data_IF_728464577268
#
_entry.id   IF_728464577268
#
_cell.length_a   1.000
_cell.length_b   1.000
_cell.length_c   1.000
_cell.angle_alpha   90.00
_cell.angle_beta   90.00
_cell.angle_gamma   90.00
#
_symmetry.space_group_name_H-M   'P 1'
#
loop_
_entity.id
_entity.type
_entity.pdbx_description
1 polymer ?
#
# COMPACT_ATOMS: atom_id res chain seq x y z
N UNK A 1 13.47 -8.29 -6.91
CA UNK A 1 14.47 -8.61 -5.35
C UNK A 1 15.72 -7.61 -5.24
N UNK A 2 16.54 -7.70 -6.26
CA UNK A 2 17.63 -6.67 -5.92
C UNK A 2 17.35 -5.52 -5.29
N UNK A 3 16.56 -4.66 -5.81
CA UNK A 3 16.12 -3.60 -4.74
C UNK A 3 16.13 -2.90 -3.34
N UNK A 4 15.82 -4.62 -2.90
CA UNK A 4 15.59 -4.64 -1.07
C UNK A 4 17.17 -5.11 -0.65
N UNK A 5 18.04 -6.03 -1.39
CA UNK A 5 19.29 -6.87 -0.83
C UNK A 5 20.20 -5.45 -1.11
N UNK A 6 20.27 -4.86 -2.34
CA UNK A 6 21.27 -4.37 -2.82
C UNK A 6 21.29 -2.99 -3.02
N UNK A 7 20.23 -2.32 -2.65
CA UNK A 7 19.46 -1.10 -3.21
C UNK A 7 19.73 -0.20 -1.61
N UNK A 8 18.81 -0.73 -1.56
CA UNK A 8 17.73 0.09 -0.22
C UNK A 8 16.90 -0.70 0.54
N UNK A 9 16.96 -1.78 1.82
CA UNK A 9 17.84 -1.20 2.93
C UNK A 9 18.98 -1.83 2.54
N UNK A 10 19.66 -2.38 1.13
CA UNK A 10 20.92 -3.05 0.78
C UNK A 10 21.67 -3.48 1.67
N UNK A 11 22.69 -3.99 1.86
CA UNK A 11 23.87 -4.91 2.73
C UNK A 11 23.33 -5.84 2.76
N UNK A 12 23.12 -6.95 1.86
CA UNK A 12 22.22 -8.17 1.91
C UNK A 12 21.34 -8.54 2.67
N UNK A 13 20.37 -7.68 2.82
CA UNK A 13 19.17 -7.62 3.55
C UNK A 13 18.25 -8.45 2.27
N UNK A 14 17.29 -9.56 3.13
CA UNK A 14 16.66 -10.34 2.94
C UNK A 14 15.42 -9.95 3.84
N UNK A 15 14.25 -9.89 3.57
CA UNK A 15 12.72 -10.01 4.21
C UNK A 15 12.61 -11.58 4.50
N UNK A 16 12.53 -11.73 6.14
CA UNK A 16 11.61 -12.64 6.96
C UNK A 16 10.41 -13.22 6.88
N UNK A 17 9.74 -12.32 5.83
CA UNK A 17 7.99 -12.86 5.15
C UNK A 17 8.06 -12.79 4.42
N UNK A 18 7.36 -12.89 3.75
CA UNK A 18 6.47 -13.30 2.18
C UNK A 18 6.23 -11.85 1.54
N UNK A 19 6.88 -11.53 0.41
CA UNK A 19 6.56 -10.34 -0.20
C UNK A 19 5.16 -11.20 -1.32
N UNK A 20 4.48 -10.34 -2.04
CA UNK A 20 3.58 -10.80 -3.26
C UNK A 20 4.24 -10.02 -4.27
N UNK A 21 3.52 -10.23 -5.06
CA UNK A 21 3.39 -9.34 -6.65
C UNK A 21 3.25 -7.98 -6.49
N UNK A 22 3.76 -6.88 -7.37
CA UNK A 22 3.33 -5.86 -7.39
C UNK A 22 1.43 -5.33 -7.81
N UNK A 23 0.62 -4.83 -7.00
CA UNK A 23 -0.43 -5.03 -7.10
C UNK A 23 -0.77 -3.29 -6.66
N UNK A 24 -1.63 -2.72 -7.38
CA UNK A 24 -2.57 -1.22 -7.16
C UNK A 24 -3.94 -1.94 -5.75
N UNK A 25 -3.56 -0.96 -5.06
CA UNK A 25 -4.09 -0.77 -3.39
C UNK A 25 -5.27 0.08 -3.61
N UNK A 26 -5.11 0.97 -4.51
CA UNK A 26 -6.29 1.99 -4.51
C UNK A 26 -7.15 2.36 -6.11
N UNK A 27 -7.89 2.83 -6.20
CA UNK A 27 -8.64 3.33 -7.82
C UNK A 27 -9.19 2.23 -8.31
N UNK A 28 -9.41 2.10 -9.38
CA UNK A 28 -10.13 1.31 -10.31
C UNK A 28 -9.89 -0.51 -10.41
N UNK A 29 -8.32 -0.08 -10.61
CA UNK A 29 -7.85 -1.32 -10.55
C UNK A 29 -7.88 -2.24 -9.26
N UNK A 30 -7.68 -1.36 -8.14
CA UNK A 30 -7.28 -1.72 -6.62
C UNK A 30 -7.72 -3.36 -6.47
N UNK A 31 -6.72 -4.00 -5.94
CA UNK A 31 -6.76 -5.66 -5.76
C UNK A 31 -7.94 -6.19 -4.91
N UNK A 32 -9.07 -7.13 -4.82
CA UNK A 32 -10.04 -7.22 -4.59
C UNK A 32 -10.11 -7.18 -2.63
N UNK A 33 -8.73 -7.82 -2.33
CA UNK A 33 -8.07 -7.60 -0.96
C UNK A 33 -8.26 -6.62 -0.25
N UNK A 34 -7.33 -5.93 -1.01
CA UNK A 34 -7.38 -4.05 -0.61
C UNK A 34 -8.67 -3.30 -0.50
N UNK A 35 -9.79 -3.74 -1.35
CA UNK A 35 -11.11 -3.32 -1.18
C UNK A 35 -11.57 -3.85 -0.26
N UNK A 36 -11.82 -4.94 0.31
CA UNK A 36 -12.32 -5.99 1.37
C UNK A 36 -11.67 -5.01 2.50
N UNK A 37 -10.25 -4.83 2.25
CA UNK A 37 -9.53 -4.57 3.89
C UNK A 37 -9.95 -3.12 4.29
N UNK A 38 -10.03 -2.24 3.23
CA UNK A 38 -10.14 -0.77 3.44
C UNK A 38 -11.24 -0.74 4.02
N UNK A 39 -12.39 -1.01 3.74
CA UNK A 39 -13.93 -1.09 4.41
C UNK A 39 -14.01 -1.28 6.03
N UNK A 40 -12.76 -1.81 6.57
CA UNK A 40 -13.54 -2.50 8.20
C UNK A 40 -12.72 -1.79 8.85
N UNK A 41 -11.57 -0.45 8.02
CA UNK A 41 -11.25 0.57 9.34
C UNK A 41 -11.54 1.71 8.64
N UNK A 42 -11.61 2.31 10.04
CA UNK A 42 -11.76 4.30 9.17
C UNK A 42 -9.96 4.77 8.57
N UNK A 43 -10.30 5.64 8.21
CA UNK A 43 -9.40 6.61 7.27
C UNK A 43 -8.28 6.99 8.26
N UNK A 44 -7.35 6.39 8.18
CA UNK A 44 -5.87 6.97 8.98
C UNK A 44 -5.84 7.98 8.58
N UNK A 45 -5.72 9.15 8.19
CA UNK A 45 -6.09 10.78 8.37
C UNK A 45 -7.03 11.44 7.47
N UNK A 46 -7.32 12.47 7.74
CA UNK A 46 -8.62 13.15 7.32
C UNK A 46 -8.44 13.28 5.56
N UNK A 47 -7.23 13.60 5.51
CA UNK A 47 -6.66 14.61 4.26
C UNK A 47 -6.18 13.57 3.03
N UNK A 48 -5.90 13.84 1.72
CA UNK A 48 -4.89 13.10 1.18
C UNK A 48 -3.80 13.89 0.91
N UNK A 49 -2.63 13.14 0.36
CA UNK A 49 -1.68 13.73 -0.11
C UNK A 49 -1.77 14.31 -1.31
N UNK A 50 -0.54 15.33 -1.28
CA UNK A 50 -0.59 15.87 -2.85
C UNK A 50 -1.09 15.07 -4.00
N UNK A 51 -2.14 15.74 -5.08
CA UNK A 51 -2.44 15.08 -5.89
C UNK A 51 -1.69 14.21 -7.48
N UNK A 52 -0.34 15.49 -6.74
CA UNK A 52 0.62 15.19 -7.78
C UNK A 52 1.04 13.78 -7.49
N UNK A 53 1.16 13.04 -5.64
CA UNK A 53 2.00 12.42 -5.35
C UNK A 53 1.10 10.68 -5.87
N UNK A 54 -0.11 11.20 -5.83
CA UNK A 54 -0.86 9.92 -5.76
C UNK A 54 -1.48 9.44 -7.30
N UNK A 55 -0.79 8.42 -7.59
CA UNK A 55 -1.05 7.53 -8.74
C UNK A 55 -2.32 6.98 -9.25
N UNK A 56 -3.14 7.09 -8.77
CA UNK A 56 -4.54 6.22 -9.06
C UNK A 56 -5.53 7.61 -9.08
N UNK A 57 -6.31 6.52 -10.00
CA UNK A 57 -8.22 7.21 -9.67
C UNK A 57 -9.56 6.19 -9.45
N UNK A 58 -10.70 6.26 -9.26
CA UNK A 58 -10.96 7.33 -8.70
C UNK A 58 -10.43 7.58 -6.92
N UNK A 59 -10.31 8.81 -6.29
CA UNK A 59 -10.13 9.04 -4.94
C UNK A 59 -11.40 8.32 -4.30
N UNK A 60 -11.39 7.76 -3.25
CA UNK A 60 -12.17 7.14 -2.47
C UNK A 60 -11.68 8.03 -0.85
N UNK A 61 -12.42 8.30 0.33
CA UNK A 61 -12.31 8.46 1.56
C UNK A 61 -11.50 7.84 2.29
N UNK A 62 -11.56 6.02 1.74
CA UNK A 62 -11.15 5.22 2.88
C UNK A 62 -10.18 4.32 1.74
N UNK A 63 -9.80 5.23 0.59
CA UNK A 63 -8.45 5.02 0.49
C UNK A 63 -7.01 4.50 1.14
N UNK A 64 -6.16 3.70 1.25
CA UNK A 64 -4.55 3.82 1.66
C UNK A 64 -3.93 5.05 1.30
N UNK A 65 -3.66 5.72 2.37
CA UNK A 65 -3.07 7.07 2.20
C UNK A 65 -1.43 7.17 1.92
N UNK A 66 -0.35 6.70 2.22
CA UNK A 66 0.66 5.63 1.55
C UNK A 66 1.01 4.43 1.78
N UNK A 67 2.66 4.56 1.29
CA UNK A 67 3.13 3.07 1.20
C UNK A 67 3.36 2.71 3.00
N UNK A 68 3.38 1.33 3.26
CA UNK A 68 3.73 0.82 4.78
C UNK A 68 2.41 1.24 5.82
N UNK A 69 1.40 1.46 5.15
CA UNK A 69 -0.01 1.55 5.92
C UNK A 69 -0.40 0.04 6.05
N UNK A 70 -0.62 -0.50 7.68
CA UNK A 70 -0.94 -1.59 8.16
C UNK A 70 -2.71 -1.94 8.08
N UNK A 71 -2.79 -3.02 7.94
CA UNK A 71 -3.74 -3.66 8.49
C UNK A 71 -3.51 -5.21 9.38
N UNK A 72 -4.27 -4.98 10.74
CA UNK A 72 -4.23 -6.32 11.18
C UNK A 72 -5.54 -6.99 11.43
N UNK A 73 -5.37 -8.54 10.83
CA UNK A 73 -5.83 -9.69 10.55
C UNK A 73 -5.70 -10.62 11.53
N UNK A 74 -6.83 -11.26 11.74
CA UNK A 74 -6.50 -12.33 12.86
C UNK A 74 -6.60 -13.38 12.04
#
# INVERSE_FOLDING_TARGET
MNGIKYVRPGNGFVPKFRLTEKTDVNGDKEHALFTYLKKYCPSTWDGFSNKYDLFYAPFKNWDVRWNFEKFLVD
#
